data_IF_860803430170
#
_entry.id   IF_860803430170
#
_cell.length_a   1.000
_cell.length_b   1.000
_cell.length_c   1.000
_cell.angle_alpha   90.00
_cell.angle_beta   90.00
_cell.angle_gamma   90.00
#
_symmetry.space_group_name_H-M   'P 1'
#
loop_
_entity.id
_entity.type
_entity.pdbx_description
1 polymer ?
#
# COMPACT_ATOMS: atom_id res chain seq x y z
N UNK A 1 13.78 -10.78 -24.19
CA UNK A 1 12.86 -9.52 -24.33
C UNK A 1 11.89 -9.85 -23.10
N UNK A 2 12.21 -9.47 -21.90
CA UNK A 2 11.41 -9.77 -20.83
C UNK A 2 10.16 -8.73 -20.40
N UNK A 3 9.56 -9.17 -20.49
CA UNK A 3 8.27 -8.45 -19.96
C UNK A 3 7.92 -7.89 -19.14
N UNK A 4 7.90 -6.30 -18.96
CA UNK A 4 7.76 -5.03 -17.64
C UNK A 4 6.61 -5.32 -17.10
N UNK A 5 6.62 -5.60 -15.81
CA UNK A 5 5.95 -5.42 -14.86
C UNK A 5 5.85 -4.34 -14.27
N UNK A 6 5.27 -3.06 -14.46
CA UNK A 6 5.71 -1.73 -14.08
C UNK A 6 4.70 -0.52 -14.24
N UNK A 7 3.12 -1.24 -14.01
CA UNK A 7 2.49 0.45 -13.47
C UNK A 7 2.41 0.03 -11.68
N UNK A 8 1.73 -0.88 -10.84
CA UNK A 8 1.20 -1.07 -9.99
C UNK A 8 2.61 -0.87 -8.86
N UNK A 9 3.64 -0.43 -8.34
CA UNK A 9 4.69 -0.20 -7.83
C UNK A 9 4.68 1.16 -7.29
N UNK A 10 4.09 1.98 -8.40
CA UNK A 10 4.14 3.61 -7.94
C UNK A 10 2.97 4.12 -7.44
N UNK A 11 2.11 3.67 -7.26
CA UNK A 11 1.29 4.26 -6.58
C UNK A 11 0.96 3.50 -4.91
N UNK A 12 1.58 2.26 -4.56
CA UNK A 12 1.45 2.09 -3.57
C UNK A 12 2.61 2.89 -2.08
N UNK A 13 3.10 3.45 -2.72
CA UNK A 13 3.57 4.45 -2.45
C UNK A 13 2.98 5.65 -1.62
N UNK A 14 1.35 5.64 -1.84
CA UNK A 14 1.10 6.65 -1.60
C UNK A 14 0.04 6.22 -0.48
N UNK A 15 -0.23 5.24 -0.29
CA UNK A 15 -1.55 4.31 0.24
C UNK A 15 -0.97 4.07 1.53
N UNK A 16 0.23 3.46 1.58
CA UNK A 16 1.35 3.15 2.66
C UNK A 16 2.88 3.69 3.00
N UNK A 17 2.38 4.78 4.03
CA UNK A 17 3.12 6.08 5.26
C UNK A 17 3.02 7.43 5.14
N UNK A 18 2.65 7.80 6.37
CA UNK A 18 3.24 9.05 6.79
C UNK A 18 2.87 8.64 8.26
N UNK A 19 3.54 7.95 8.80
CA UNK A 19 3.86 8.08 10.09
C UNK A 19 5.09 8.49 10.05
N UNK A 20 5.04 9.79 10.66
CA UNK A 20 6.58 10.41 11.83
C UNK A 20 7.94 10.92 10.21
N UNK A 21 7.71 12.12 10.45
CA UNK A 21 8.91 12.80 9.53
C UNK A 21 9.05 14.00 10.53
N UNK A 22 9.96 14.19 11.59
CA UNK A 22 10.26 14.94 12.79
C UNK A 22 11.91 15.48 12.09
N UNK A 23 12.33 16.82 11.46
CA UNK A 23 13.50 17.06 11.09
C UNK A 23 13.95 17.84 12.64
N UNK A 24 15.35 17.37 12.64
CA UNK A 24 16.36 18.27 12.22
C UNK A 24 18.15 17.77 12.35
N UNK A 25 18.58 18.84 11.26
CA UNK A 25 20.07 19.16 10.87
C UNK A 25 21.37 18.12 11.62
N UNK A 26 21.99 17.80 11.28
CA UNK A 26 23.40 17.99 11.24
C UNK A 26 24.04 17.77 10.42
N UNK A 27 25.07 18.45 9.86
CA UNK A 27 26.50 18.38 8.57
C UNK A 27 27.67 17.10 8.81
N UNK A 28 28.17 16.62 7.89
CA UNK A 28 29.58 16.23 7.55
C UNK A 28 29.85 15.09 6.76
N UNK A 29 29.97 15.28 5.59
CA UNK A 29 30.81 14.49 4.33
C UNK A 29 31.74 13.58 4.70
N UNK A 30 31.79 11.93 3.45
CA UNK A 30 33.23 11.56 3.93
C UNK A 30 32.60 10.23 3.26
N UNK A 31 33.03 10.03 2.04
CA UNK A 31 33.22 9.58 0.24
C UNK A 31 33.70 7.97 1.13
N UNK A 32 33.20 6.85 0.42
CA UNK A 32 33.68 6.00 -0.58
C UNK A 32 33.06 4.64 -0.91
N UNK A 33 32.87 4.21 -1.63
CA UNK A 33 32.93 3.16 -2.63
C UNK A 33 32.27 1.45 -2.11
N UNK A 34 31.40 1.16 -2.96
CA UNK A 34 31.19 0.01 -3.55
C UNK A 34 32.09 -1.00 -3.59
N UNK A 35 31.50 -2.14 -3.03
CA UNK A 35 30.96 -3.53 -3.94
C UNK A 35 30.47 -4.71 -3.13
N UNK A 36 29.49 -5.37 -4.15
CA UNK A 36 28.96 -6.42 -3.83
C UNK A 36 28.84 -7.39 -3.14
N UNK A 37 28.22 -8.32 -3.13
CA UNK A 37 28.07 -9.74 -3.34
C UNK A 37 26.83 -10.46 -2.82
N UNK A 38 26.25 -11.52 -3.61
CA UNK A 38 24.91 -11.59 -3.49
C UNK A 38 25.22 -12.65 -2.33
N UNK A 39 23.66 -13.22 -1.92
CA UNK A 39 23.35 -14.29 -1.31
C UNK A 39 22.26 -14.63 -1.24
N UNK A 40 21.90 -16.33 -1.63
CA UNK A 40 20.86 -16.99 -2.53
C UNK A 40 19.97 -16.93 -1.21
N UNK A 41 18.70 -17.37 -0.95
CA UNK A 41 18.04 -18.19 -0.52
C UNK A 41 16.54 -18.51 -0.75
N UNK A 42 16.03 -18.99 -1.46
CA UNK A 42 14.99 -19.82 -1.95
C UNK A 42 14.16 -19.40 -0.92
N UNK A 43 13.01 -19.02 -1.15
CA UNK A 43 11.82 -18.90 -0.34
C UNK A 43 10.89 -19.34 -1.31
N UNK A 44 9.95 -20.74 -1.71
CA UNK A 44 9.15 -21.23 -2.21
C UNK A 44 7.76 -20.40 -2.48
N UNK A 45 7.60 -19.44 -2.95
CA UNK A 45 6.61 -19.08 -3.77
C UNK A 45 6.17 -20.24 -4.65
N UNK A 46 4.63 -20.65 -4.21
CA UNK A 46 3.35 -20.86 -5.20
C UNK A 46 3.12 -20.61 -6.55
N UNK A 47 3.41 -21.16 -7.50
CA UNK A 47 3.73 -20.31 -8.95
C UNK A 47 2.11 -20.28 -9.59
N UNK A 48 1.54 -19.37 -8.69
CA UNK A 48 -0.10 -18.71 -10.12
C UNK A 48 0.64 -18.42 -11.36
N UNK A 49 0.22 -19.71 -12.08
CA UNK A 49 0.70 -19.35 -13.65
C UNK A 49 -0.65 -18.84 -14.38
N UNK A 50 -0.30 -17.57 -14.05
CA UNK A 50 -1.01 -16.78 -15.66
C UNK A 50 0.07 -15.89 -16.00
N UNK A 51 0.40 -15.61 -17.41
CA UNK A 51 1.50 -14.72 -17.74
C UNK A 51 0.93 -13.59 -17.05
N UNK A 52 2.32 -12.93 -17.06
CA UNK A 52 1.79 -11.46 -16.69
C UNK A 52 1.29 -10.28 -18.04
N UNK A 53 0.24 -9.65 -18.30
CA UNK A 53 -0.40 -9.03 -19.32
C UNK A 53 0.09 -7.63 -18.71
N UNK A 54 0.98 -6.67 -19.95
CA UNK A 54 1.01 -5.72 -19.71
C UNK A 54 0.38 -4.59 -19.36
N UNK A 55 0.24 -4.39 -17.67
CA UNK A 55 -0.78 -3.86 -17.20
C UNK A 55 -0.72 -2.13 -17.43
N UNK A 56 -1.17 -1.59 -17.81
CA UNK A 56 -0.95 -0.16 -18.50
C UNK A 56 -2.35 0.37 -17.96
N UNK A 57 -2.10 1.21 -17.27
CA UNK A 57 -3.05 2.19 -16.38
C UNK A 57 -4.27 2.94 -17.55
N UNK A 58 -5.53 2.04 -17.19
CA UNK A 58 -6.46 3.05 -18.87
C UNK A 58 -6.38 4.57 -18.30
N UNK A 59 -6.17 4.93 -19.38
CA UNK A 59 -6.53 6.88 -19.87
C UNK A 59 -7.57 6.74 -20.72
N UNK A 60 -8.23 8.20 -20.74
CA UNK A 60 -9.02 8.60 -21.37
C UNK A 60 -8.48 8.42 -22.96
N UNK A 61 -9.40 8.15 -23.87
CA UNK A 61 -9.22 8.24 -25.51
C UNK A 61 -8.74 9.88 -25.54
N UNK A 62 -8.07 10.07 -26.91
CA UNK A 62 -7.75 10.89 -27.25
C UNK A 62 -8.36 11.87 -28.26
N UNK A 63 -8.85 10.84 -29.00
CA UNK A 63 -10.35 11.21 -29.72
C UNK A 63 -11.87 10.90 -29.13
N UNK A 64 -13.19 11.60 -29.65
CA UNK A 64 -14.35 11.15 -29.07
C UNK A 64 -14.30 9.90 -29.72
N UNK A 65 -15.44 9.64 -28.61
CA UNK A 65 -16.34 8.32 -28.78
C UNK A 65 -17.24 8.19 -29.93
N UNK A 66 -16.97 7.43 -30.95
CA UNK A 66 -18.30 6.77 -31.73
C UNK A 66 -19.39 7.34 -31.53
N UNK A 67 -19.85 6.84 -30.34
CA UNK A 67 -21.58 7.39 -29.73
C UNK A 67 -21.10 7.61 -28.90
N UNK A 68 -21.55 9.64 -28.70
CA UNK A 68 -21.48 10.13 -27.72
C UNK A 68 -22.60 10.58 -26.65
N UNK A 69 -22.43 9.75 -25.46
CA UNK A 69 -23.46 9.82 -24.55
C UNK A 69 -24.30 10.89 -24.11
N UNK A 70 -23.47 11.77 -23.78
CA UNK A 70 -23.12 12.89 -23.05
C UNK A 70 -21.45 13.98 -23.21
N UNK A 71 -21.66 15.41 -23.63
CA UNK A 71 -20.42 16.04 -23.73
C UNK A 71 -21.17 17.51 -23.27
N UNK A 72 -19.56 17.83 -23.28
CA UNK A 72 -19.52 19.25 -22.41
C UNK A 72 -18.39 20.08 -23.23
N UNK A 73 -18.32 20.94 -22.60
CA UNK A 73 -16.91 21.70 -23.13
C UNK A 73 -15.15 20.84 -22.94
N UNK A 74 -15.71 19.89 -21.46
CA UNK A 74 -14.27 19.50 -21.17
C UNK A 74 -13.99 18.19 -21.33
N UNK A 75 -15.41 17.65 -21.68
CA UNK A 75 -15.35 16.10 -21.87
C UNK A 75 -16.04 15.49 -22.89
N UNK A 76 -16.13 14.35 -23.43
CA UNK A 76 -17.37 13.72 -24.39
C UNK A 76 -17.42 11.86 -24.01
N UNK A 77 -18.61 11.87 -23.76
CA UNK A 77 -18.33 10.70 -22.62
C UNK A 77 -18.99 9.62 -23.51
N UNK A 78 -18.71 8.02 -23.79
CA UNK A 78 -19.21 7.10 -24.37
C UNK A 78 -20.63 6.65 -23.21
N UNK A 79 -20.95 5.67 -24.18
CA UNK A 79 -22.66 5.17 -23.45
C UNK A 79 -22.04 4.83 -21.72
N UNK A 80 -22.82 5.12 -21.07
CA UNK A 80 -22.46 4.31 -19.47
C UNK A 80 -23.35 3.95 -18.73
N UNK A 81 -24.51 3.32 -19.77
CA UNK A 81 -25.04 2.51 -19.22
C UNK A 81 -25.29 1.21 -20.09
N UNK A 82 -25.85 -0.14 -19.91
CA UNK A 82 -25.66 -1.41 -20.38
C UNK A 82 -24.02 -1.47 -20.23
N UNK A 83 -22.97 -1.13 -20.03
CA UNK A 83 -21.39 -1.77 -19.91
C UNK A 83 -21.68 -3.17 -19.51
N UNK A 84 -21.06 -3.86 -20.62
CA UNK A 84 -20.39 -5.60 -20.03
C UNK A 84 -19.57 -5.51 -19.12
N UNK A 85 -19.88 -6.03 -18.14
CA UNK A 85 -19.30 -6.19 -17.07
C UNK A 85 -19.56 -8.18 -16.37
N UNK A 86 -17.75 -8.17 -15.82
CA UNK A 86 -17.82 -9.45 -15.40
C UNK A 86 -18.78 -9.19 -14.34
N UNK A 87 -19.38 -10.25 -13.73
CA UNK A 87 -19.66 -10.71 -12.61
C UNK A 87 -18.62 -11.43 -11.72
N UNK A 88 -18.71 -11.01 -10.39
CA UNK A 88 -17.48 -11.38 -9.58
C UNK A 88 -18.30 -11.26 -8.41
N UNK A 89 -18.81 -13.28 -7.77
CA UNK A 89 -19.35 -13.53 -6.52
C UNK A 89 -18.44 -13.36 -5.29
N UNK A 90 -18.61 -13.36 -4.21
CA UNK A 90 -18.07 -13.52 -3.12
C UNK A 90 -16.93 -14.55 -2.76
N UNK A 91 -17.86 -15.85 -3.61
CA UNK A 91 -17.02 -16.89 -3.66
C UNK A 91 -15.47 -16.90 -4.61
N UNK A 92 -16.24 -16.53 -5.65
CA UNK A 92 -15.01 -15.78 -6.42
C UNK A 92 -13.60 -15.48 -5.36
N UNK A 93 -13.68 -14.65 -4.23
CA UNK A 93 -12.66 -14.12 -3.77
C UNK A 93 -11.55 -14.70 -3.09
N UNK A 94 -10.80 -14.65 -4.01
CA UNK A 94 -9.09 -15.65 -3.33
C UNK A 94 -8.58 -15.28 -2.24
N UNK A 95 -8.02 -16.71 -1.35
CA UNK A 95 -7.95 -16.73 -0.15
C UNK A 95 -7.28 -15.79 0.43
N UNK A 96 -5.95 -15.41 -0.90
CA UNK A 96 -4.78 -14.38 -0.35
C UNK A 96 -5.68 -13.21 -0.01
N UNK A 97 -6.97 -12.59 -0.97
CA UNK A 97 -7.25 -11.67 -0.70
C UNK A 97 -7.65 -11.16 0.68
N UNK A 98 -8.46 -12.07 0.73
CA UNK A 98 -9.29 -11.92 2.06
C UNK A 98 -8.44 -12.00 3.13
N UNK A 99 -7.55 -12.80 3.28
CA UNK A 99 -6.33 -12.55 4.20
C UNK A 99 -5.62 -11.46 4.40
N UNK A 100 -5.67 -10.56 3.56
CA UNK A 100 -4.69 -9.37 3.02
C UNK A 100 -5.63 -8.44 3.88
N UNK A 101 -6.79 -8.27 3.57
CA UNK A 101 -8.14 -7.56 4.54
C UNK A 101 -7.88 -7.76 5.62
N UNK A 102 -7.59 -8.47 6.21
CA UNK A 102 -7.60 -8.86 7.97
C UNK A 102 -6.32 -8.49 8.23
N UNK A 103 -5.20 -8.71 8.09
CA UNK A 103 -3.87 -8.05 7.96
C UNK A 103 -4.12 -6.67 8.07
N UNK A 104 -4.45 -6.09 6.80
CA UNK A 104 -4.70 -4.92 7.03
C UNK A 104 -5.78 -3.99 8.05
N UNK A 105 -6.63 -4.43 8.51
CA UNK A 105 -7.16 -4.40 9.68
C UNK A 105 -6.64 -4.43 10.76
N UNK A 106 -5.53 -5.56 11.20
CA UNK A 106 -4.55 -5.80 12.20
C UNK A 106 -3.99 -4.44 12.23
N UNK A 107 -3.15 -4.71 11.13
CA UNK A 107 -2.39 -3.10 11.21
C UNK A 107 -2.75 -1.72 11.78
N UNK A 108 -4.44 -1.44 11.33
CA UNK A 108 -4.80 -0.66 11.53
C UNK A 108 -5.55 -0.50 13.03
N UNK A 109 -5.89 -1.12 13.75
CA UNK A 109 -5.87 -1.29 14.98
C UNK A 109 -4.49 -1.66 15.77
N UNK A 110 -3.36 -1.14 15.50
CA UNK A 110 -2.03 -1.22 16.77
C UNK A 110 -2.11 -0.18 17.39
N UNK A 111 -1.61 -0.53 18.70
CA UNK A 111 -1.69 0.31 19.61
C UNK A 111 -0.09 0.95 20.00
N UNK A 112 -0.47 2.33 20.70
CA UNK A 112 1.17 2.36 21.52
C UNK A 112 0.74 2.17 22.57
N UNK A 113 1.94 1.49 22.82
CA UNK A 113 1.87 1.07 24.58
C UNK A 113 2.87 2.19 25.36
N UNK A 114 1.94 2.16 26.41
CA UNK A 114 2.97 3.10 27.36
C UNK A 114 2.78 2.48 28.82
N UNK A 115 2.12 1.47 29.02
CA UNK A 115 2.05 1.08 30.58
C UNK A 115 2.38 0.02 31.00
N UNK A 116 2.76 -1.08 30.09
CA UNK A 116 3.60 -2.39 30.87
C UNK A 116 5.11 -2.33 29.49
N UNK A 117 5.85 -3.08 30.39
CA UNK A 117 6.83 -3.90 29.58
C UNK A 117 6.69 -4.55 28.31
N UNK A 118 7.53 -4.36 27.43
CA UNK A 118 7.81 -4.75 26.19
C UNK A 118 7.63 -6.40 26.39
N UNK A 119 6.92 -7.16 25.65
CA UNK A 119 6.47 -8.56 25.36
C UNK A 119 6.91 -8.77 23.75
N UNK A 120 6.65 -10.24 23.91
CA UNK A 120 7.30 -11.24 22.32
C UNK A 120 5.97 -10.77 21.51
N UNK A 121 6.26 -10.28 20.30
CA UNK A 121 5.22 -9.72 19.24
C UNK A 121 4.79 -8.35 19.39
N UNK A 122 5.78 -7.43 20.13
CA UNK A 122 5.32 -6.34 20.03
C UNK A 122 6.97 -5.56 18.98
N UNK A 123 6.20 -4.97 18.09
CA UNK A 123 7.44 -3.52 17.42
C UNK A 123 7.89 -2.27 18.08
N UNK A 124 8.85 -2.80 18.13
CA UNK A 124 9.84 -1.64 19.24
C UNK A 124 10.48 -0.65 18.58
N UNK A 125 10.55 0.54 18.86
CA UNK A 125 11.74 1.60 18.74
C UNK A 125 12.52 1.44 19.65
N UNK A 126 13.88 1.62 19.22
CA UNK A 126 15.46 1.27 19.84
C UNK A 126 16.32 1.95 19.26
N UNK A 127 17.15 2.35 20.12
CA UNK A 127 18.79 2.98 20.06
C UNK A 127 19.72 1.99 20.34
N UNK A 128 20.09 1.30 19.99
CA UNK A 128 21.56 0.34 20.42
C UNK A 128 22.91 0.92 20.13
N UNK A 129 24.35 0.79 20.99
CA UNK A 129 25.44 0.88 20.88
C UNK A 129 25.97 -0.76 21.16
N UNK A 130 26.65 -1.36 20.42
CA UNK A 130 27.13 -2.50 20.67
C UNK A 130 28.85 -1.95 20.93
N UNK A 131 29.35 -2.82 21.91
CA UNK A 131 30.94 -2.87 22.25
C UNK A 131 31.59 -4.67 22.27
N UNK A 132 32.23 -4.37 21.65
CA UNK A 132 33.22 -6.03 21.97
C UNK A 132 34.54 -5.85 22.79
N UNK A 133 34.46 -6.72 23.85
CA UNK A 133 35.41 -6.38 24.95
C UNK A 133 35.69 -5.18 25.28
N UNK A 134 34.51 -4.00 25.30
CA UNK A 134 34.62 -3.00 26.08
C UNK A 134 34.44 -1.99 25.05
N UNK A 135 35.50 -2.56 23.64
CA UNK A 135 35.54 -1.19 22.53
C UNK A 135 34.15 -1.39 21.38
N UNK A 136 34.22 -0.20 21.07
CA UNK A 136 33.09 -0.27 20.13
C UNK A 136 33.10 -0.26 18.74
N UNK A 137 32.37 -0.96 18.00
CA UNK A 137 32.74 -1.67 16.65
C UNK A 137 31.90 -0.87 15.64
N UNK A 138 32.50 -0.51 14.44
CA UNK A 138 31.88 0.19 13.43
C UNK A 138 30.55 -1.05 12.65
N UNK A 139 29.61 -0.44 12.46
CA UNK A 139 28.07 -0.92 12.80
C UNK A 139 27.59 -1.58 13.83
N UNK A 140 27.97 -1.36 14.72
CA UNK A 140 27.45 -1.48 15.99
C UNK A 140 26.74 -0.62 16.88
N UNK A 141 26.53 0.56 16.26
CA UNK A 141 25.85 1.47 17.17
C UNK A 141 24.55 2.12 15.35
N UNK A 142 23.45 2.22 16.05
CA UNK A 142 22.31 2.26 15.24
C UNK A 142 21.27 2.60 15.70
N UNK A 143 20.05 2.90 14.87
CA UNK A 143 18.05 2.90 15.91
C UNK A 143 17.81 2.26 14.69
N UNK A 144 16.20 1.60 15.29
CA UNK A 144 15.35 1.10 14.41
C UNK A 144 14.19 1.24 14.82
N UNK A 145 12.96 1.49 14.35
CA UNK A 145 11.81 1.94 14.80
C UNK A 145 10.62 0.85 13.86
N UNK A 146 10.94 -0.40 13.77
CA UNK A 146 10.10 -1.53 13.19
C UNK A 146 10.63 -2.58 13.86
N UNK A 147 11.64 -2.93 15.15
CA UNK A 147 12.17 -4.40 15.18
C UNK A 147 10.23 -4.76 15.59
N UNK A 148 10.08 -6.09 15.50
CA UNK A 148 9.45 -6.86 16.10
C UNK A 148 9.95 -7.89 16.84
N UNK A 149 9.64 -8.03 18.34
CA UNK A 149 10.72 -8.82 19.49
C UNK A 149 10.11 -10.32 19.30
N UNK A 150 10.80 -11.25 19.11
CA UNK A 150 10.90 -12.86 18.63
C UNK A 150 10.67 -13.14 17.32
N UNK A 151 10.56 -12.14 16.33
CA UNK A 151 11.11 -12.02 14.71
C UNK A 151 12.06 -12.93 14.33
N UNK A 152 13.45 -13.11 15.70
CA UNK A 152 14.70 -13.25 14.56
C UNK A 152 15.42 -12.54 13.58
N UNK A 153 14.98 -11.05 13.27
CA UNK A 153 15.71 -10.43 12.23
C UNK A 153 17.13 -9.64 13.11
N UNK A 154 17.10 -10.07 14.52
CA UNK A 154 18.44 -9.75 15.14
C UNK A 154 19.05 -10.64 15.32
N UNK A 155 20.68 -10.50 15.56
CA UNK A 155 21.52 -11.53 16.43
C UNK A 155 20.66 -12.14 17.41
N UNK A 156 20.85 -13.89 17.96
CA UNK A 156 20.50 -14.63 18.87
C UNK A 156 20.46 -13.97 20.19
N UNK A 157 19.56 -13.55 21.13
CA UNK A 157 20.07 -12.28 22.47
C UNK A 157 19.90 -11.17 22.09
N UNK A 158 19.38 -10.86 21.69
CA UNK A 158 19.61 -9.33 21.32
C UNK A 158 17.92 -8.85 21.59
N UNK A 159 16.99 -9.42 20.15
CA UNK A 159 15.71 -8.93 20.89
C UNK A 159 15.03 -9.55 22.57
N UNK A 160 15.93 -11.23 22.80
CA UNK A 160 14.94 -11.70 23.97
C UNK A 160 15.79 -10.68 25.34
N UNK A 161 16.80 -9.63 24.96
CA UNK A 161 17.30 -9.03 26.25
C UNK A 161 16.08 -8.01 26.05
N UNK A 162 15.59 -7.11 25.61
CA UNK A 162 14.38 -6.17 24.57
C UNK A 162 13.24 -6.59 25.75
N UNK A 163 12.96 -7.80 25.55
CA UNK A 163 11.47 -8.32 26.45
C UNK A 163 11.84 -8.09 27.84
N UNK A 164 10.57 -7.27 28.65
CA UNK A 164 10.93 -7.23 29.57
C UNK A 164 11.05 -5.60 30.24
N UNK A 165 11.82 -4.65 29.01
CA UNK A 165 12.15 -3.85 28.96
C UNK A 165 10.71 -2.89 28.90
N UNK A 166 10.91 -1.45 30.21
CA UNK A 166 10.38 -0.62 30.52
C UNK A 166 10.46 0.36 29.21
N UNK A 167 9.07 1.59 28.95
CA UNK A 167 9.22 2.49 27.73
C UNK A 167 10.41 3.40 28.91
N UNK A 168 11.23 3.98 27.64
CA UNK A 168 12.61 4.94 28.11
C UNK A 168 13.80 3.93 28.82
N UNK A 169 13.06 2.69 29.34
CA UNK A 169 14.82 2.11 29.68
C UNK A 169 15.87 2.08 29.16
N UNK A 170 16.91 2.09 29.46
CA UNK A 170 18.25 1.85 28.53
C UNK A 170 19.31 0.49 29.58
N UNK A 171 19.00 -0.16 28.71
CA UNK A 171 20.43 -1.64 29.75
C UNK A 171 20.76 -2.44 28.32
N UNK A 172 21.73 -3.23 29.36
CA UNK A 172 22.52 -3.58 28.70
C UNK A 172 22.71 -5.10 27.90
N UNK A 173 22.08 -5.50 26.87
CA UNK A 173 22.13 -6.49 26.74
C UNK A 173 23.54 -7.24 25.93
N UNK A 174 23.22 -8.71 26.15
CA UNK A 174 24.76 -9.43 25.98
C UNK A 174 23.86 -10.55 24.94
N UNK A 175 24.61 -10.09 23.49
CA UNK A 175 23.90 -11.32 22.26
C UNK A 175 25.19 -11.59 21.76
N UNK A 176 24.76 -12.99 20.80
CA UNK A 176 26.18 -13.42 20.54
C UNK A 176 25.82 -13.61 18.70
N UNK A 177 27.32 -12.98 18.20
CA UNK A 177 27.26 -12.86 16.67
C UNK A 177 27.02 -14.32 16.80
N UNK A 178 26.45 -14.87 15.16
CA UNK A 178 26.34 -16.56 14.68
C UNK A 178 27.78 -17.16 14.20
N UNK A 179 28.23 -17.88 14.26
CA UNK A 179 29.48 -18.72 13.84
C UNK A 179 29.71 -18.11 12.31
N UNK A 180 28.92 -18.17 11.69
CA UNK A 180 29.52 -17.26 10.12
C UNK A 180 28.20 -16.16 10.16
N UNK A 181 29.07 -14.93 10.20
CA UNK A 181 28.81 -13.85 10.01
C UNK A 181 29.20 -12.99 8.83
N UNK A 182 28.67 -12.81 7.56
CA UNK A 182 29.10 -12.34 6.10
C UNK A 182 29.30 -11.04 6.31
N UNK A 183 28.69 -10.27 6.86
CA UNK A 183 28.59 -8.63 6.60
C UNK A 183 30.22 -8.21 7.32
N UNK A 184 30.62 -9.18 8.44
CA UNK A 184 31.83 -8.75 9.59
C UNK A 184 32.28 -10.11 10.17
N UNK A 185 33.19 -10.79 9.25
CA UNK A 185 33.97 -11.84 9.55
C UNK A 185 34.87 -11.90 11.18
N UNK A 186 34.97 -10.87 11.98
CA UNK A 186 35.61 -10.11 12.21
C UNK A 186 35.04 -10.31 13.76
N UNK A 187 33.41 -10.22 13.38
CA UNK A 187 32.43 -10.51 14.81
C UNK A 187 32.00 -12.08 14.53
N UNK A 188 31.99 -12.99 13.62
CA UNK A 188 31.58 -14.20 13.93
C UNK A 188 31.49 -15.10 14.99
N UNK A 189 30.86 -15.45 15.50
CA UNK A 189 31.03 -16.38 16.70
C UNK A 189 30.90 -15.48 18.03
N UNK A 190 31.41 -14.03 18.36
CA UNK A 190 31.71 -13.74 19.37
C UNK A 190 30.92 -12.93 19.93
N UNK A 191 30.35 -13.03 21.27
CA UNK A 191 29.58 -12.49 22.01
C UNK A 191 30.27 -10.48 22.43
N UNK A 192 28.81 -10.03 22.02
CA UNK A 192 29.12 -8.33 22.27
C UNK A 192 27.91 -8.07 23.09
N UNK A 193 28.21 -6.96 23.68
CA UNK A 193 27.26 -5.84 24.78
C UNK A 193 26.78 -5.19 23.83
N UNK A 194 25.67 -5.15 23.86
CA UNK A 194 24.36 -4.13 23.65
C UNK A 194 24.29 -2.62 24.51
N UNK A 195 24.21 -1.75 24.58
CA UNK A 195 23.37 -0.72 25.09
C UNK A 195 22.26 -0.31 24.52
N UNK A 196 21.50 -0.94 25.07
CA UNK A 196 19.73 -0.43 23.80
C UNK A 196 19.08 0.25 24.65
N UNK A 197 18.29 1.11 24.09
CA UNK A 197 17.66 2.59 24.69
C UNK A 197 15.50 1.86 24.32
N UNK A 198 15.15 1.55 25.07
CA UNK A 198 13.26 1.45 24.30
C UNK A 198 13.09 2.36 24.09
N UNK A 199 12.61 3.25 22.99
CA UNK A 199 11.95 4.63 22.57
C UNK A 199 10.61 4.67 22.23
N UNK A 200 9.71 3.05 21.96
CA UNK A 200 8.57 2.97 21.52
C UNK A 200 8.14 1.22 21.72
N UNK A 201 6.76 1.40 22.07
CA UNK A 201 6.71 -0.06 21.87
C UNK A 201 5.24 0.05 21.10
N UNK A 202 4.75 -0.80 19.93
CA UNK A 202 3.57 -0.66 19.31
C UNK A 202 3.11 -2.09 19.55
N UNK A 203 2.01 -2.00 19.80
CA UNK A 203 1.30 -3.75 19.73
C UNK A 203 0.22 -3.74 18.61
N UNK A 204 0.43 -4.85 17.49
CA UNK A 204 -0.71 -5.11 16.68
C UNK A 204 -1.10 -7.06 17.17
N UNK A 205 -2.22 -6.96 17.26
CA UNK A 205 -3.07 -7.84 17.16
C UNK A 205 -2.47 -8.96 15.99
N UNK A 206 -2.17 -10.35 16.44
CA UNK A 206 -1.59 -11.11 15.59
C UNK A 206 -2.70 -12.03 14.35
N UNK A 207 -3.84 -11.96 14.96
CA UNK A 207 -5.24 -12.76 14.43
C UNK A 207 -6.42 -11.48 14.63
N UNK A 208 -6.85 -12.28 13.57
CA UNK A 208 -8.48 -11.20 13.86
C UNK A 208 -9.78 -11.88 14.48
N UNK A 209 -10.12 -12.04 15.76
CA UNK A 209 -10.77 -12.68 16.33
C UNK A 209 -12.27 -12.08 16.48
N UNK A 210 -13.55 -12.79 16.65
CA UNK A 210 -14.37 -12.53 16.97
C UNK A 210 -14.52 -11.08 18.26
N UNK A 211 -13.58 -10.93 19.28
CA UNK A 211 -13.68 -10.10 19.98
C UNK A 211 -13.29 -8.84 19.32
N UNK A 212 -12.21 -9.16 18.87
CA UNK A 212 -11.40 -7.57 17.78
C UNK A 212 -12.80 -7.08 16.78
N UNK A 213 -13.48 -8.40 16.12
CA UNK A 213 -14.55 -7.82 15.53
C UNK A 213 -15.55 -7.16 15.95
N UNK A 214 -16.17 -7.94 17.33
CA UNK A 214 -17.11 -6.65 17.87
C UNK A 214 -16.55 -5.39 18.68
N UNK A 215 -15.79 -5.54 18.65
CA UNK A 215 -14.84 -4.39 19.63
C UNK A 215 -14.49 -3.20 18.64
N UNK A 216 -15.00 -3.32 17.06
CA UNK A 216 -13.78 -2.00 16.26
C UNK A 216 -14.66 -1.80 15.38
N UNK A 217 -15.78 -2.53 14.57
CA UNK A 217 -17.11 -2.82 14.27
C UNK A 217 -18.37 -3.37 14.58
N UNK A 218 -19.34 -3.18 13.54
CA UNK A 218 -21.03 -3.50 13.69
C UNK A 218 -21.04 -4.99 14.09
N UNK A 219 -20.07 -5.87 13.22
CA UNK A 219 -19.93 -7.18 13.07
C UNK A 219 -20.56 -7.84 14.50
N UNK A 220 -21.12 -8.56 14.37
CA UNK A 220 -21.78 -9.74 15.35
C UNK A 220 -20.10 -10.94 15.67
N UNK A 221 -19.35 -11.04 14.41
CA UNK A 221 -18.66 -12.07 14.67
C UNK A 221 -17.37 -12.04 13.39
N UNK A 222 -16.19 -12.54 13.19
CA UNK A 222 -15.25 -12.73 12.09
C UNK A 222 -16.17 -13.39 11.06
N UNK A 223 -16.80 -14.21 11.31
CA UNK A 223 -17.65 -14.88 10.09
C UNK A 223 -18.77 -13.58 9.38
N UNK A 224 -19.53 -12.75 10.09
CA UNK A 224 -20.22 -12.27 9.27
C UNK A 224 -19.07 -10.64 8.76
N UNK A 225 -17.97 -10.40 9.54
CA UNK A 225 -17.07 -9.62 8.77
C UNK A 225 -16.46 -9.91 7.65
N UNK A 226 -15.59 -11.33 7.68
CA UNK A 226 -15.16 -12.11 6.40
C UNK A 226 -16.34 -12.12 5.52
N UNK A 227 -17.81 -12.49 5.59
CA UNK A 227 -18.64 -12.44 4.70
C UNK A 227 -18.98 -10.88 3.86
N UNK A 228 -18.78 -10.09 4.38
CA UNK A 228 -19.32 -8.41 4.19
C UNK A 228 -18.27 -8.29 3.36
N UNK A 229 -16.70 -8.53 3.89
CA UNK A 229 -15.50 -8.13 3.32
C UNK A 229 -15.51 -9.28 2.00
N UNK A 230 -16.00 -10.01 1.93
CA UNK A 230 -16.05 -10.68 0.12
C UNK A 230 -16.94 -10.28 -0.40
N UNK A 231 -18.33 -9.61 0.03
CA UNK A 231 -19.16 -8.90 -0.90
C UNK A 231 -18.55 -7.51 -1.10
N UNK A 232 -18.15 -6.27 -0.48
CA UNK A 232 -17.19 -5.22 -0.51
C UNK A 232 -15.89 -5.64 -1.57
N UNK A 233 -15.17 -6.92 -1.46
CA UNK A 233 -14.18 -7.06 -2.38
C UNK A 233 -14.44 -7.49 -3.84
N UNK A 234 -15.61 -8.06 -3.96
CA UNK A 234 -16.64 -8.36 -5.37
C UNK A 234 -16.80 -7.16 -5.85
N UNK A 235 -17.70 -6.48 -5.15
CA UNK A 235 -18.13 -5.26 -5.86
C UNK A 235 -17.25 -4.46 -6.50
N UNK A 236 -15.77 -3.87 -5.00
CA UNK A 236 -14.83 -3.33 -5.95
C UNK A 236 -14.23 -3.60 -7.22
N UNK A 237 -13.81 -5.46 -7.18
CA UNK A 237 -13.51 -5.59 -8.44
C UNK A 237 -14.32 -5.40 -9.58
N UNK A 238 -15.68 -5.55 -9.71
CA UNK A 238 -16.79 -5.27 -10.09
C UNK A 238 -16.69 -3.60 -11.09
N UNK A 239 -16.62 -2.89 -9.93
CA UNK A 239 -16.53 -1.60 -10.29
C UNK A 239 -15.09 -0.89 -11.09
N UNK A 240 -13.94 -1.52 -10.60
CA UNK A 240 -12.98 -1.32 -10.86
C UNK A 240 -12.81 -1.90 -12.22
N UNK A 241 -12.73 -3.19 -13.05
CA UNK A 241 -12.81 -3.47 -14.20
C UNK A 241 -14.11 -2.62 -15.04
N UNK A 242 -14.99 -2.39 -14.71
CA UNK A 242 -16.16 -1.46 -15.43
C UNK A 242 -15.38 -0.39 -15.81
N UNK A 243 -14.76 0.31 -14.78
CA UNK A 243 -14.13 1.31 -14.82
C UNK A 243 -13.37 1.67 -15.39
N UNK A 244 -12.00 0.89 -15.35
CA UNK A 244 -10.78 0.71 -16.18
C UNK A 244 -11.20 0.59 -17.65
N UNK A 245 -12.27 -0.54 -18.30
CA UNK A 245 -12.92 -0.70 -19.28
C UNK A 245 -13.36 0.46 -19.93
N UNK A 246 -14.40 1.53 -18.94
CA UNK A 246 -15.19 2.38 -19.15
C UNK A 246 -14.32 3.99 -19.58
N UNK A 247 -13.48 3.79 -18.89
CA UNK A 247 -12.42 5.12 -19.07
C UNK A 247 -11.81 5.52 -20.15
N UNK A 248 -11.68 4.13 -20.89
CA UNK A 248 -10.72 4.13 -22.30
C UNK A 248 -11.94 3.96 -23.54
N UNK A 249 -12.87 4.53 -23.79
CA UNK A 249 -14.08 5.25 -24.13
C UNK A 249 -14.50 6.26 -24.14
N UNK A 250 -14.03 6.84 -23.21
CA UNK A 250 -13.92 8.59 -22.60
C UNK A 250 -13.12 9.43 -23.99
N UNK A 251 -13.37 10.47 -24.14
CA UNK A 251 -12.63 11.82 -24.68
C UNK A 251 -12.52 12.96 -22.88
N UNK A 252 -11.31 13.34 -22.59
CA UNK A 252 -11.45 14.61 -21.83
C UNK A 252 -10.32 15.38 -22.71
N UNK A 253 -11.10 16.64 -23.13
CA UNK A 253 -10.52 17.13 -24.10
C UNK A 253 -9.56 18.50 -23.58
N UNK A 254 -9.56 18.62 -22.11
CA UNK A 254 -9.00 20.00 -21.39
C UNK A 254 -8.66 19.21 -20.27
N UNK A 255 -7.55 18.80 -19.76
CA UNK A 255 -7.30 18.90 -18.48
C UNK A 255 -6.48 19.70 -17.11
N UNK A 256 -7.27 19.99 -16.12
CA UNK A 256 -6.47 21.10 -15.37
C UNK A 256 -5.53 21.44 -14.77
N UNK A 257 -4.60 22.44 -15.65
CA UNK A 257 -3.50 22.17 -15.25
C UNK A 257 -2.58 21.78 -14.40
N UNK A 258 -3.40 22.56 -13.65
CA UNK A 258 -2.99 22.67 -11.80
C UNK A 258 -3.21 21.53 -11.20
N UNK A 259 -4.30 20.47 -11.40
CA UNK A 259 -4.37 18.98 -10.64
C UNK A 259 -3.09 18.50 -11.90
N UNK A 260 -2.90 18.24 -12.92
CA UNK A 260 -1.82 17.60 -13.53
C UNK A 260 -0.13 18.04 -13.09
N UNK A 261 0.15 19.43 -12.97
CA UNK A 261 1.47 19.84 -11.99
C UNK A 261 1.21 19.10 -10.60
N UNK A 262 0.34 19.48 -9.72
CA UNK A 262 0.24 19.57 -8.32
C UNK A 262 0.42 17.53 -7.88
N UNK A 263 -0.24 16.95 -8.93
CA UNK A 263 0.19 15.24 -9.00
C UNK A 263 1.42 15.19 -9.16
N UNK A 264 1.90 16.03 -10.25
CA UNK A 264 3.46 15.28 -10.64
C UNK A 264 4.53 16.14 -9.50
N UNK A 265 3.87 16.85 -9.03
CA UNK A 265 4.79 17.72 -8.17
C UNK A 265 5.05 17.10 -6.86
N UNK A 266 3.95 16.32 -6.40
CA UNK A 266 3.94 15.41 -5.39
C UNK A 266 4.38 14.25 -5.87
N UNK A 267 4.33 13.46 -6.77
CA UNK A 267 4.59 12.76 -6.92
C UNK A 267 6.48 12.64 -7.23
N UNK A 268 6.94 13.51 -8.05
CA UNK A 268 8.43 13.49 -7.84
C UNK A 268 8.69 14.04 -6.93
N UNK A 269 8.20 14.55 -5.59
CA UNK A 269 8.96 15.00 -4.54
C UNK A 269 9.08 13.51 -3.65
N UNK A 270 7.89 13.02 -3.71
CA UNK A 270 8.16 11.53 -3.14
C UNK A 270 9.28 10.44 -3.33
N UNK A 271 9.39 10.59 -4.75
CA UNK A 271 10.44 10.07 -4.64
C UNK A 271 11.81 10.07 -4.64
N UNK A 272 11.97 11.67 -4.82
CA UNK A 272 13.24 12.25 -4.57
C UNK A 272 13.63 11.93 -2.77
N UNK A 273 12.44 12.29 -2.19
CA UNK A 273 12.75 11.82 -0.77
C UNK A 273 12.89 10.26 -0.37
N UNK A 274 12.32 9.60 -0.72
CA UNK A 274 12.78 8.44 -0.80
C UNK A 274 14.27 8.04 -1.24
N UNK A 275 14.51 8.89 -2.10
CA UNK A 275 16.08 8.26 -3.00
C UNK A 275 17.01 9.00 -1.79
N UNK A 276 16.66 9.96 -1.49
CA UNK A 276 17.66 10.59 -0.37
C UNK A 276 17.78 9.52 0.94
N UNK A 277 16.43 9.35 1.54
CA UNK A 277 16.50 8.63 2.36
C UNK A 277 17.57 7.39 2.30
N UNK A 278 17.49 6.24 1.32
CA UNK A 278 18.09 5.49 0.91
C UNK A 278 19.63 6.16 0.28
N UNK A 279 20.10 7.64 0.40
CA UNK A 279 21.38 8.17 0.31
C UNK A 279 21.64 7.17 -1.50
N UNK A 280 20.31 7.75 -2.47
CA UNK A 280 20.61 7.63 -3.74
C UNK A 280 20.11 8.55 -4.27
N UNK A 281 20.55 9.02 -5.62
CA UNK A 281 19.39 9.88 -6.25
C UNK A 281 18.07 9.52 -6.96
N UNK A 282 17.73 10.26 -7.28
CA UNK A 282 16.25 9.25 -8.07
C UNK A 282 16.48 9.16 -9.10
N UNK A 283 17.13 8.92 -10.07
CA UNK A 283 17.84 8.45 -11.00
C UNK A 283 18.23 6.80 -11.34
N UNK A 284 19.39 7.18 -9.43
CA UNK A 284 19.90 5.14 -9.37
C UNK A 284 18.36 4.83 -8.90
N UNK A 285 17.72 5.43 -7.88
CA UNK A 285 16.49 4.82 -7.28
C UNK A 285 15.57 4.41 -8.15
N UNK A 286 15.33 5.14 -9.10
CA UNK A 286 14.20 4.34 -10.54
C UNK A 286 15.14 3.59 -11.58
N UNK A 287 16.48 3.23 -11.76
CA UNK A 287 17.14 2.33 -12.65
C UNK A 287 17.60 1.22 -11.63
N UNK A 288 17.86 1.57 -10.47
CA UNK A 288 18.24 -0.01 -9.57
C UNK A 288 17.05 -0.21 -9.15
N UNK A 289 16.06 0.16 -8.05
CA UNK A 289 15.06 -0.43 -7.96
C UNK A 289 13.86 -0.76 -8.78
N UNK A 290 13.69 0.17 -9.89
CA UNK A 290 12.27 -0.17 -10.74
C UNK A 290 13.06 -0.13 -11.93
N UNK A 291 14.14 -0.46 -12.52
CA UNK A 291 14.30 -0.57 -13.73
C UNK A 291 13.67 0.44 -15.32
N UNK A 292 13.67 1.24 -14.27
CA UNK A 292 13.25 2.66 -15.32
C UNK A 292 14.13 3.81 -15.60
N UNK A 293 13.95 4.41 -16.79
CA UNK A 293 14.62 5.66 -16.70
C UNK A 293 13.51 6.73 -16.64
N UNK A 294 14.54 7.91 -16.39
CA UNK A 294 13.38 9.16 -15.58
C UNK A 294 12.38 9.40 -16.52
N UNK A 295 12.48 9.63 -17.97
CA UNK A 295 11.57 9.38 -19.04
C UNK A 295 10.42 8.44 -19.27
N UNK A 296 10.42 7.58 -18.83
CA UNK A 296 9.73 6.23 -18.26
C UNK A 296 8.91 6.67 -17.15
N UNK A 297 9.40 7.50 -15.80
CA UNK A 297 8.77 7.54 -15.08
C UNK A 297 7.91 8.87 -15.30
N UNK A 298 8.22 9.70 -15.59
CA UNK A 298 7.73 11.22 -16.09
C UNK A 298 6.19 10.81 -17.02
N UNK A 299 6.44 9.58 -18.14
CA UNK A 299 5.48 9.21 -18.92
C UNK A 299 4.37 8.50 -18.03
N UNK A 300 4.91 7.80 -17.07
CA UNK A 300 4.27 7.18 -15.83
C UNK A 300 3.32 8.02 -15.04
N UNK A 301 3.75 9.11 -14.64
CA UNK A 301 3.40 9.68 -13.59
C UNK A 301 2.31 10.90 -14.45
N UNK A 302 2.57 11.06 -15.98
CA UNK A 302 1.25 12.07 -16.47
C UNK A 302 0.31 10.91 -16.76
N UNK A 303 0.61 9.94 -17.08
CA UNK A 303 -0.66 9.07 -17.30
C UNK A 303 -1.29 9.01 -15.95
N UNK A 304 -0.70 8.44 -14.99
CA UNK A 304 -1.24 8.63 -13.89
C UNK A 304 -2.41 9.86 -13.50
N UNK A 305 -1.66 10.75 -13.39
CA UNK A 305 -2.07 12.49 -13.32
C UNK A 305 -3.75 12.74 -13.89
N UNK A 306 -3.33 12.04 -15.43
CA UNK A 306 -4.26 12.56 -16.19
C UNK A 306 -5.49 11.34 -15.97
N UNK A 307 -5.42 10.28 -15.32
CA UNK A 307 -6.13 9.19 -15.40
C UNK A 307 -7.26 9.66 -13.64
N UNK A 308 -5.91 10.15 -12.48
CA UNK A 308 -6.65 10.41 -11.60
C UNK A 308 -7.59 11.96 -11.64
N UNK A 309 -6.86 12.60 -12.33
CA UNK A 309 -7.97 13.65 -12.91
C UNK A 309 -8.95 13.47 -13.79
N UNK A 310 -9.21 12.79 -14.69
CA UNK A 310 -10.30 12.17 -15.41
C UNK A 310 -11.19 11.57 -14.93
N UNK A 311 -11.13 10.58 -13.41
CA UNK A 311 -11.99 9.95 -12.93
C UNK A 311 -13.36 10.95 -11.74
N UNK A 312 -12.64 12.01 -11.71
CA UNK A 312 -13.96 12.97 -11.09
C UNK A 312 -14.15 13.51 -12.27
N UNK A 313 -13.97 13.64 -12.93
CA UNK A 313 -14.67 14.72 -13.90
C UNK A 313 -15.63 13.85 -14.65
N UNK A 314 -15.17 13.00 -15.15
CA UNK A 314 -16.43 11.84 -15.54
C UNK A 314 -17.32 11.70 -14.77
N UNK A 315 -17.51 11.23 -13.75
CA UNK A 315 -17.76 10.77 -12.82
C UNK A 315 -18.75 12.30 -12.52
N UNK A 316 -18.43 13.32 -12.08
CA UNK A 316 -19.20 14.79 -12.21
C UNK A 316 -19.91 14.55 -13.49
N UNK A 317 -19.51 15.20 -14.53
CA UNK A 317 -20.13 14.89 -15.53
C UNK A 317 -22.11 14.05 -16.08
N UNK A 318 -21.59 12.74 -15.32
CA UNK A 318 -22.78 12.05 -15.21
C UNK A 318 -23.76 12.50 -13.96
N UNK A 319 -23.30 12.40 -12.76
CA UNK A 319 -23.57 12.93 -11.47
C UNK A 319 -24.41 13.60 -11.84
N UNK A 320 -24.17 15.25 -12.39
CA UNK A 320 -25.18 16.37 -12.72
C UNK A 320 -26.45 15.82 -14.14
N UNK A 321 -25.72 14.96 -14.86
CA UNK A 321 -26.76 14.22 -15.94
C UNK A 321 -27.87 13.70 -15.69
N UNK A 322 -27.90 12.43 -14.41
CA UNK A 322 -28.37 11.90 -14.03
C UNK A 322 -29.11 12.50 -12.54
N UNK A 323 -28.52 13.47 -12.15
CA UNK A 323 -29.32 14.03 -11.07
C UNK A 323 -28.73 13.19 -9.65
N UNK A 324 -27.22 12.86 -9.62
CA UNK A 324 -26.64 12.36 -8.49
C UNK A 324 -26.13 13.25 -7.75
N UNK A 325 -26.69 13.08 -6.39
CA UNK A 325 -26.11 14.50 -5.43
C UNK A 325 -25.40 13.32 -4.20
N UNK A 326 -24.49 14.50 -3.35
CA UNK A 326 -23.84 13.84 -2.27
C UNK A 326 -24.18 15.02 -1.78
N UNK A 327 -25.00 14.38 -0.47
CA UNK A 327 -25.79 15.28 0.73
C UNK A 327 -25.09 15.45 1.66
N UNK A 328 -25.07 16.62 2.15
CA UNK A 328 -24.05 17.21 3.70
C UNK A 328 -24.39 15.80 4.58
N UNK A 329 -25.65 15.37 4.73
CA UNK A 329 -25.74 14.30 5.49
C UNK A 329 -25.04 12.83 5.61
N UNK A 330 -25.14 12.26 3.94
CA UNK A 330 -24.53 11.34 3.66
C UNK A 330 -23.02 11.35 3.61
N UNK A 331 -22.80 12.81 3.26
CA UNK A 331 -20.99 13.17 3.28
C UNK A 331 -20.46 12.77 5.26
N UNK A 332 -21.03 13.21 5.71
CA UNK A 332 -21.13 13.33 7.51
C UNK A 332 -20.78 11.73 7.81
N UNK A 333 -22.20 11.26 7.50
CA UNK A 333 -22.34 9.57 7.81
C UNK A 333 -21.22 8.88 7.43
N UNK A 334 -20.19 9.24 6.67
CA UNK A 334 -19.49 7.97 5.59
C UNK A 334 -18.29 8.82 6.02
N UNK A 335 -17.84 9.79 6.32
CA UNK A 335 -16.40 9.95 7.01
C UNK A 335 -16.15 9.17 8.22
N UNK A 336 -16.87 9.23 8.86
CA UNK A 336 -16.68 7.84 10.53
C UNK A 336 -15.59 6.54 9.57
N UNK A 337 -16.45 5.90 8.37
CA UNK A 337 -16.05 4.61 7.58
C UNK A 337 -14.73 4.97 6.90
N UNK A 338 -14.74 6.27 6.57
CA UNK A 338 -13.54 6.64 4.99
C UNK A 338 -12.26 6.53 6.35
N UNK A 339 -12.35 7.19 7.69
CA UNK A 339 -11.30 7.47 8.29
C UNK A 339 -11.01 6.17 9.17
N UNK A 340 -12.00 5.19 9.12
CA UNK A 340 -11.83 3.53 9.70
C UNK A 340 -10.94 3.13 8.89
N UNK A 341 -11.21 3.00 7.47
CA UNK A 341 -11.06 1.92 6.28
C UNK A 341 -9.73 2.44 6.06
N UNK A 342 -9.43 3.87 6.35
CA UNK A 342 -7.79 4.67 5.82
C UNK A 342 -6.21 4.42 7.19
N UNK A 343 -7.12 3.66 8.25
CA UNK A 343 -6.55 3.82 9.49
C UNK A 343 -6.08 4.94 10.28
N UNK A 344 -7.44 5.76 10.52
CA UNK A 344 -6.86 7.53 10.56
C UNK A 344 -7.97 7.89 11.85
N UNK A 345 -7.80 7.55 12.80
CA UNK A 345 -8.92 7.37 13.92
C UNK A 345 -9.07 9.29 14.69
N UNK A 346 -8.13 10.08 13.93
CA UNK A 346 -7.67 10.96 14.82
C UNK A 346 -8.53 12.41 13.16
N UNK A 347 -9.33 13.00 14.15
CA UNK A 347 -10.33 13.51 12.90
C UNK A 347 -9.22 14.51 11.98
N UNK A 348 -8.74 15.42 13.00
CA UNK A 348 -7.84 16.27 12.58
C UNK A 348 -6.61 15.83 11.50
N UNK A 349 -6.13 15.10 11.60
CA UNK A 349 -4.45 14.75 10.79
C UNK A 349 -5.20 13.81 9.52
N UNK A 350 -6.88 13.31 10.04
CA UNK A 350 -7.23 13.00 8.57
C UNK A 350 -7.67 14.16 8.00
N UNK A 351 -8.27 15.46 8.44
CA UNK A 351 -7.71 16.50 7.27
C UNK A 351 -7.39 17.09 6.93
N UNK A 352 -6.04 17.13 7.97
CA UNK A 352 -4.96 17.25 7.46
C UNK A 352 -4.35 16.79 6.33
N UNK A 353 -4.58 15.20 5.94
CA UNK A 353 -3.94 14.92 4.64
C UNK A 353 -5.11 14.73 3.57
N UNK A 354 -6.58 14.84 4.33
CA UNK A 354 -7.63 14.48 3.31
C UNK A 354 -8.54 15.89 2.95
N UNK A 355 -8.72 16.69 2.38
CA UNK A 355 -9.22 17.72 1.97
C UNK A 355 -11.00 17.21 1.67
N UNK A 356 -11.93 17.94 2.20
CA UNK A 356 -13.31 18.07 2.08
C UNK A 356 -13.70 17.89 0.78
N UNK A 357 -13.05 18.95 -0.33
CA UNK A 357 -13.05 18.54 -1.63
C UNK A 357 -13.25 17.44 -1.93
N UNK A 358 -11.87 16.81 -1.68
CA UNK A 358 -11.19 15.33 -2.37
C UNK A 358 -12.22 14.09 -1.50
N UNK A 359 -12.65 14.07 -0.42
CA UNK A 359 -13.80 13.16 0.00
C UNK A 359 -14.70 12.87 -0.92
N UNK A 360 -15.35 14.33 -0.77
CA UNK A 360 -16.86 14.29 -1.27
C UNK A 360 -16.54 14.53 -3.06
N UNK A 361 -15.94 14.69 -3.67
CA UNK A 361 -15.91 14.16 -4.83
C UNK A 361 -15.16 12.74 -4.81
N UNK A 362 -14.48 12.10 -4.29
CA UNK A 362 -14.50 10.21 -4.02
C UNK A 362 -15.82 9.72 -3.55
N UNK A 363 -16.45 10.24 -2.91
CA UNK A 363 -17.34 9.45 -2.65
C UNK A 363 -18.77 9.74 -3.72
N UNK A 364 -18.86 10.77 -4.35
CA UNK A 364 -19.77 11.20 -5.24
C UNK A 364 -19.38 10.25 -6.31
N UNK A 365 -17.77 9.86 -7.10
CA UNK A 365 -17.53 9.20 -7.70
C UNK A 365 -17.69 7.81 -7.48
N UNK A 366 -18.00 7.32 -6.57
CA UNK A 366 -18.40 5.74 -6.00
C UNK A 366 -19.80 5.48 -6.31
N UNK A 367 -20.42 6.69 -6.09
CA UNK A 367 -22.15 6.64 -6.09
C UNK A 367 -22.21 6.77 -7.32
N UNK A 368 -21.60 7.40 -8.19
CA UNK A 368 -21.75 7.30 -9.71
C UNK A 368 -21.33 5.40 -10.02
N UNK A 369 -20.19 5.12 -9.64
CA UNK A 369 -19.97 3.81 -10.25
C UNK A 369 -20.94 2.61 -9.64
N UNK A 370 -21.31 2.81 -8.62
CA UNK A 370 -22.77 2.05 -8.22
C UNK A 370 -23.71 2.25 -8.98
N UNK A 371 -24.40 3.50 -9.26
CA UNK A 371 -25.30 3.52 -10.69
C UNK A 371 -24.76 2.64 -12.11
N UNK A 372 -23.62 3.47 -12.36
CA UNK A 372 -23.39 2.51 -13.50
C UNK A 372 -23.17 1.07 -13.72
N UNK A 373 -23.05 0.50 -12.85
CA UNK A 373 -23.10 -1.34 -12.30
C UNK A 373 -24.71 -1.23 -12.11
N UNK A 374 -25.62 -0.56 -11.72
CA UNK A 374 -26.52 -1.07 -11.37
C UNK A 374 -27.51 -1.15 -12.78
N UNK A 375 -26.85 -0.21 -13.54
CA UNK A 375 -27.40 -0.37 -14.99
C UNK A 375 -26.45 -1.02 -15.95
N UNK A 376 -25.50 -1.74 -15.32
CA UNK A 376 -24.52 -2.56 -16.34
C UNK A 376 -25.54 -4.31 -16.81
N UNK A 377 -24.45 -5.09 -17.90
CA UNK A 377 -25.21 -6.00 -18.08
C UNK A 377 -24.02 -6.86 -17.29
N UNK A 378 -24.38 -7.50 -16.79
CA UNK A 378 -23.39 -8.69 -15.91
C UNK A 378 -23.47 -9.78 -16.47
N UNK A 379 -22.23 -10.10 -16.69
CA UNK A 379 -21.66 -11.43 -17.69
C UNK A 379 -21.19 -12.30 -16.60
N UNK A 380 -21.62 -13.59 -17.11
CA UNK A 380 -21.23 -15.22 -15.94
C UNK A 380 -19.65 -14.92 -16.51
N UNK A 381 -19.01 -15.38 -15.24
CA UNK A 381 -17.37 -15.90 -16.44
C UNK A 381 -17.57 -16.81 -17.43
N UNK A 382 -16.71 -16.84 -18.43
CA UNK A 382 -16.96 -18.15 -19.38
C UNK A 382 -16.35 -19.04 -18.41
N UNK A 383 -16.67 -20.15 -18.06
CA UNK A 383 -16.19 -21.39 -17.57
C UNK A 383 -15.39 -21.70 -18.58
N UNK A 384 -13.97 -21.23 -18.13
CA UNK A 384 -12.20 -21.79 -19.19
C UNK A 384 -12.94 -23.50 -18.82
N UNK A 385 -13.13 -24.47 -19.74
CA UNK A 385 -13.04 -25.83 -19.44
C UNK A 385 -11.91 -26.20 -18.99
N UNK A 386 -11.45 -26.15 -17.95
CA UNK A 386 -10.35 -27.29 -17.57
C UNK A 386 -10.21 -28.58 -18.35
N UNK A 387 -9.07 -28.45 -19.28
CA UNK A 387 -8.49 -29.36 -20.20
C UNK A 387 -8.52 -30.30 -19.12
N UNK A 388 -9.05 -31.28 -19.20
CA UNK A 388 -8.77 -32.55 -18.72
C UNK A 388 -8.54 -33.57 -19.58
N UNK A 389 -7.29 -33.09 -19.76
CA UNK A 389 -6.28 -33.87 -20.35
C UNK A 389 -6.64 -35.71 -19.54
N UNK A 390 -7.49 -36.27 -20.07
CA UNK A 390 -7.96 -37.62 -19.59
C UNK A 390 -6.26 -38.62 -20.08
N UNK A 391 -5.19 -38.42 -18.96
CA UNK A 391 -4.18 -39.37 -19.30
C UNK A 391 -5.23 -40.83 -19.50
N UNK A 392 -5.51 -41.31 -20.56
CA UNK A 392 -6.21 -42.55 -20.96
C UNK A 392 -4.71 -43.04 -21.74
N UNK A 393 -4.21 -44.05 -21.50
CA UNK A 393 -3.66 -45.29 -21.44
C UNK A 393 -2.76 -45.08 -22.57
N UNK A 394 -1.38 -45.30 -22.71
CA UNK A 394 -0.88 -46.89 -22.98
C UNK A 394 0.25 -47.00 -22.37
#
# INVERSE_FOLDING_TARGET
MRKKILALALCLALTAGMAACGKDNQEGQGDSSAASTESNTQAEQGESSAAPTESTIPVPAETAPEKVALENDQLALAEYTGLKVLRVTPEDIEANTLTNRKNNFLASHSEEITNRPAEEGDMVAVDFSGALDGVKFDGGTGSTDDLVLGSGSMIPGFEDGIIGMELGETKDVTAKFPDTYSNNPDLAGKEAVFTITLNKIIFTPSELTDELVKEYTDYDSLEAWENAAREDLAHSLMTQEMWDAYIKTCQVKEYPEDKIKDYTERMTSFYEQLAQANGMTMDQLLSQGMGITREEFDATVDMYAKNDTAKPMIAQAIADKEGIALSDEEYESRISYFMEISGHYDKDAFFEQYSEEYLRSYMLQQKVQDFMLEKAELNEPEETEAETTTLAAK
#
